data_IF_500480961496
#
_entry.id   IF_500480961496
#
_cell.length_a   1.000
_cell.length_b   1.000
_cell.length_c   1.000
_cell.angle_alpha   90.00
_cell.angle_beta   90.00
_cell.angle_gamma   90.00
#
_symmetry.space_group_name_H-M   'P 1'
#
loop_
_entity.id
_entity.type
_entity.pdbx_description
1 polymer ?
#
# COMPACT_ATOMS: atom_id res chain seq x y z
N UNK A 1 10.95 29.21 -10.48
CA UNK A 1 10.97 28.41 -11.18
C UNK A 1 10.56 27.47 -10.62
N UNK A 2 8.80 27.19 -11.26
CA UNK A 2 8.56 25.61 -11.13
C UNK A 2 9.15 24.46 -11.54
N UNK A 3 9.05 23.43 -10.78
CA UNK A 3 9.63 22.21 -11.51
C UNK A 3 8.94 22.16 -12.36
N UNK A 4 9.23 21.27 -13.23
CA UNK A 4 8.45 20.63 -14.18
C UNK A 4 8.01 19.39 -13.57
N UNK A 5 6.47 19.51 -13.99
CA UNK A 5 5.66 18.59 -13.60
C UNK A 5 6.09 17.49 -14.30
N UNK A 6 5.95 16.32 -13.05
CA UNK A 6 6.41 14.61 -13.02
C UNK A 6 5.72 14.13 -14.16
N UNK A 7 6.54 13.20 -15.09
CA UNK A 7 5.73 12.34 -15.97
C UNK A 7 5.49 11.44 -15.05
N UNK A 8 3.84 11.19 -14.59
CA UNK A 8 3.35 10.12 -14.60
C UNK A 8 3.23 8.82 -14.95
N UNK A 9 3.60 8.71 -16.38
CA UNK A 9 3.55 7.51 -17.14
C UNK A 9 5.30 7.04 -16.34
N UNK A 10 6.10 7.82 -16.79
CA UNK A 10 7.47 7.33 -16.61
C UNK A 10 7.28 6.74 -15.02
N UNK A 11 6.95 7.65 -14.27
CA UNK A 11 6.85 6.99 -12.62
C UNK A 11 6.30 5.54 -12.43
N UNK A 12 4.58 5.52 -13.59
CA UNK A 12 4.35 4.37 -13.04
C UNK A 12 5.15 3.44 -13.20
N UNK A 13 5.72 3.49 -14.77
CA UNK A 13 6.53 2.63 -15.52
C UNK A 13 7.72 1.89 -14.58
N UNK A 14 8.65 2.82 -13.96
CA UNK A 14 9.58 2.55 -12.92
C UNK A 14 9.25 1.74 -12.11
N UNK A 15 7.39 1.96 -11.36
CA UNK A 15 7.01 1.29 -10.31
C UNK A 15 7.09 0.19 -10.44
N UNK A 16 6.22 -0.28 -11.85
CA UNK A 16 5.93 -1.37 -12.38
C UNK A 16 7.30 -2.45 -12.55
N UNK A 17 8.15 -1.56 -12.96
CA UNK A 17 9.46 -2.25 -13.02
C UNK A 17 10.35 -2.87 -12.37
N UNK A 18 9.92 -1.81 -10.64
CA UNK A 18 10.61 -2.19 -9.73
C UNK A 18 9.69 -3.53 -9.28
N UNK A 19 8.32 -3.56 -9.13
CA UNK A 19 7.69 -4.49 -8.62
C UNK A 19 7.82 -5.86 -9.23
N UNK A 20 7.97 -5.89 -10.54
CA UNK A 20 8.32 -7.37 -11.55
C UNK A 20 9.89 -7.70 -11.23
N UNK A 21 10.64 -6.64 -11.04
CA UNK A 21 11.55 -7.26 -10.61
C UNK A 21 12.12 -7.74 -9.25
N UNK A 22 11.30 -7.84 -8.27
CA UNK A 22 11.51 -8.41 -6.55
C UNK A 22 10.27 -9.15 -6.31
N UNK A 23 9.29 -8.96 -7.27
CA UNK A 23 8.06 -9.69 -7.13
C UNK A 23 7.30 -10.35 -7.86
N UNK A 24 7.17 -11.86 -7.93
CA UNK A 24 6.34 -12.92 -8.53
C UNK A 24 4.78 -12.45 -8.49
N UNK A 25 4.31 -12.07 -8.68
CA UNK A 25 2.38 -11.85 -8.82
C UNK A 25 1.72 -13.05 -9.57
N UNK A 26 0.38 -13.13 -8.94
CA UNK A 26 -0.17 -14.55 -9.40
C UNK A 26 -0.64 -13.97 -11.24
N UNK A 27 -0.74 -12.76 -11.45
CA UNK A 27 -1.21 -12.01 -12.58
C UNK A 27 -0.17 -10.46 -12.92
N UNK A 28 -0.56 -10.09 -14.79
CA UNK A 28 0.04 -8.89 -14.12
C UNK A 28 -0.65 -7.99 -13.82
N UNK A 29 -2.22 -7.69 -14.01
CA UNK A 29 -3.20 -7.62 -13.39
C UNK A 29 -2.85 -6.80 -11.88
N UNK A 30 -2.50 -8.08 -11.59
CA UNK A 30 -2.00 -8.09 -9.54
C UNK A 30 -0.77 -7.07 -9.78
N UNK A 31 0.02 -7.09 -10.35
CA UNK A 31 0.81 -5.48 -10.44
C UNK A 31 0.56 -4.42 -10.50
N UNK A 32 -0.64 -4.59 -11.87
CA UNK A 32 -0.84 -3.04 -11.97
C UNK A 32 -2.05 -2.30 -10.99
N UNK A 33 -2.79 -3.41 -10.28
CA UNK A 33 -3.42 -3.18 -9.09
C UNK A 33 -2.51 -2.89 -8.01
N UNK A 34 -1.43 -3.39 -8.10
CA UNK A 34 -0.61 -2.88 -6.38
C UNK A 34 0.20 -1.42 -6.79
N UNK A 35 0.54 -1.09 -8.29
CA UNK A 35 1.13 0.04 -8.91
C UNK A 35 0.08 1.15 -8.94
N UNK A 36 -0.83 1.07 -9.33
CA UNK A 36 -1.90 2.17 -9.30
C UNK A 36 -2.57 2.50 -7.56
N UNK A 37 -2.27 0.93 -6.90
CA UNK A 37 -3.03 1.18 -5.35
C UNK A 37 -1.37 2.38 -4.64
N UNK A 38 -0.55 2.15 -4.89
CA UNK A 38 0.72 2.85 -4.55
C UNK A 38 0.57 4.20 -4.99
N UNK A 39 0.11 4.33 -6.55
CA UNK A 39 -0.14 5.58 -6.80
C UNK A 39 -0.87 6.80 -5.95
N UNK A 40 -2.11 5.72 -5.95
CA UNK A 40 -3.51 6.33 -5.33
C UNK A 40 -2.82 6.70 -4.00
N UNK A 41 -2.59 6.46 -3.55
CA UNK A 41 -1.96 6.62 -1.94
C UNK A 41 -1.22 8.08 -1.88
N UNK A 42 -0.68 8.57 -2.71
CA UNK A 42 -0.03 9.89 -2.75
C UNK A 42 -0.67 10.77 -3.59
N UNK A 43 -2.19 10.57 -3.54
CA UNK A 43 -3.21 11.70 -4.06
C UNK A 43 -4.70 11.38 -3.11
N UNK A 44 -4.10 10.84 -1.76
CA UNK A 44 -5.23 10.87 -1.00
C UNK A 44 -6.10 11.67 -0.83
N UNK A 45 -5.83 12.84 -0.85
CA UNK A 45 -7.06 14.17 -1.25
C UNK A 45 -7.79 14.16 -2.04
N UNK A 46 -7.63 13.44 -2.97
CA UNK A 46 -8.45 13.26 -4.17
C UNK A 46 -9.53 12.46 -4.52
N UNK A 47 -9.58 11.56 -3.52
CA UNK A 47 -10.35 10.45 -3.56
C UNK A 47 -11.26 10.58 -1.94
N UNK A 48 -12.63 10.19 -2.05
CA UNK A 48 -13.94 10.27 -1.15
C UNK A 48 -13.02 9.41 -0.10
N UNK A 49 -12.58 7.97 -0.45
CA UNK A 49 -12.72 7.33 0.62
C UNK A 49 -10.93 6.15 0.17
N UNK A 50 -10.44 6.20 1.31
CA UNK A 50 -9.04 5.19 1.38
C UNK A 50 -9.57 4.34 0.51
N UNK A 51 -8.42 4.16 -0.60
CA UNK A 51 -8.44 2.24 -1.46
C UNK A 51 -7.74 1.28 -0.31
N UNK A 52 -8.22 0.10 0.31
CA UNK A 52 -7.82 -1.16 0.96
C UNK A 52 -6.87 -2.20 -0.37
N UNK A 53 -6.03 -2.44 -0.21
CA UNK A 53 -4.89 -3.28 -0.63
C UNK A 53 -5.12 -4.83 0.41
N UNK A 54 -5.90 -5.40 0.09
CA UNK A 54 -5.69 -6.82 0.83
C UNK A 54 -4.52 -7.57 -0.01
N UNK A 55 -3.37 -8.13 0.77
CA UNK A 55 -2.48 -8.61 0.26
C UNK A 55 -2.70 -10.52 0.90
N UNK A 56 -3.48 -10.89 0.29
CA UNK A 56 -3.59 -12.62 0.82
C UNK A 56 -2.60 -13.56 0.43
N UNK A 57 -2.04 -14.61 1.05
CA UNK A 57 -1.05 -15.34 0.70
C UNK A 57 -1.50 -16.68 1.23
N UNK A 58 -1.44 -17.62 1.15
CA UNK A 58 -2.19 -19.19 1.04
C UNK A 58 -1.12 -19.70 2.26
N UNK A 59 0.07 -19.43 1.93
CA UNK A 59 1.30 -20.16 2.80
C UNK A 59 2.58 -19.20 2.88
N UNK A 60 3.31 -19.10 3.97
CA UNK A 60 4.27 -18.95 4.88
C UNK A 60 5.50 -18.97 3.62
N UNK A 61 6.33 -17.90 2.99
CA UNK A 61 7.46 -17.91 2.24
C UNK A 61 6.87 -17.74 0.95
N UNK A 62 5.64 -17.02 0.75
CA UNK A 62 5.25 -16.89 -0.78
C UNK A 62 5.63 -15.45 -1.81
N UNK A 63 6.76 -14.94 -0.95
CA UNK A 63 6.92 -13.72 -1.24
C UNK A 63 6.09 -12.08 -0.78
N UNK A 64 5.05 -12.66 0.29
CA UNK A 64 4.49 -11.49 0.93
C UNK A 64 5.34 -10.62 1.43
N UNK A 65 6.50 -11.03 2.07
CA UNK A 65 7.58 -9.81 3.06
C UNK A 65 7.79 -8.70 2.06
N UNK A 66 8.18 -9.38 0.62
CA UNK A 66 8.86 -8.80 -0.29
C UNK A 66 8.37 -7.75 -1.12
N UNK A 67 6.84 -8.13 -1.25
CA UNK A 67 5.90 -6.86 -1.77
C UNK A 67 5.72 -5.98 -0.70
N UNK A 68 5.27 -5.93 0.69
CA UNK A 68 5.63 -5.72 1.57
C UNK A 68 7.01 -4.60 1.36
N UNK A 69 8.14 -4.94 1.57
CA UNK A 69 9.18 -4.03 1.61
C UNK A 69 8.87 -2.86 0.46
N UNK A 70 8.14 -3.87 -1.07
CA UNK A 70 8.26 -2.59 -1.87
C UNK A 70 7.24 -1.88 -1.76
N UNK A 71 6.09 -2.00 -1.26
CA UNK A 71 5.36 -1.03 -1.07
C UNK A 71 5.29 -0.28 -0.22
N UNK A 72 6.02 -0.32 1.20
CA UNK A 72 6.59 0.29 2.31
C UNK A 72 7.30 1.39 1.64
N UNK A 73 8.42 0.96 0.78
CA UNK A 73 9.33 1.48 -0.07
C UNK A 73 8.85 2.97 -0.88
N UNK A 74 7.85 2.61 -1.30
CA UNK A 74 6.95 3.24 -2.21
C UNK A 74 5.59 4.01 -2.27
N UNK A 75 5.06 3.75 -1.51
CA UNK A 75 3.49 4.37 -0.87
C UNK A 75 3.86 6.23 0.06
N UNK A 76 2.75 6.64 -0.08
CA UNK A 76 3.03 7.76 1.08
C UNK A 76 2.81 7.49 1.92
N UNK A 77 3.85 8.48 2.77
CA UNK A 77 3.70 8.14 3.94
C UNK A 77 3.56 6.77 4.83
N UNK A 78 4.68 5.70 4.86
CA UNK A 78 4.37 4.51 5.28
C UNK A 78 4.19 4.62 6.82
N UNK A 79 3.00 4.23 7.28
CA UNK A 79 3.42 3.83 9.16
C UNK A 79 2.85 1.92 8.88
N UNK A 80 3.95 1.69 9.17
CA UNK A 80 4.13 -0.10 10.08
C UNK A 80 3.25 -0.27 11.07
N UNK A 81 1.96 -0.85 11.25
CA UNK A 81 1.47 -1.44 12.70
C UNK A 81 1.59 -2.60 12.65
N UNK A 82 1.98 -3.01 13.80
CA UNK A 82 1.91 -4.39 14.22
C UNK A 82 1.29 -4.69 15.94
N UNK A 83 0.05 -5.24 15.53
CA UNK A 83 -1.03 -4.69 16.87
C UNK A 83 -1.09 -3.50 17.31
N UNK A 84 -1.14 -2.64 16.23
CA UNK A 84 -1.66 -1.35 17.01
C UNK A 84 -3.18 -1.14 17.49
N UNK A 85 -3.27 -0.36 18.43
CA UNK A 85 -4.73 -0.10 19.24
C UNK A 85 -5.81 0.39 17.94
N UNK A 86 -6.93 0.21 17.48
CA UNK A 86 -7.82 1.73 17.39
C UNK A 86 -7.48 2.59 17.50
N UNK A 87 -7.29 2.95 18.95
CA UNK A 87 -7.28 4.43 19.49
C UNK A 87 -5.77 4.99 19.08
N UNK A 88 -4.71 4.22 18.76
CA UNK A 88 -3.11 4.59 18.28
C UNK A 88 -3.06 4.43 16.59
N UNK A 89 -4.28 3.86 15.89
CA UNK A 89 -4.64 4.45 14.35
C UNK A 89 -5.08 5.50 14.32
N UNK A 90 -6.22 5.86 15.40
CA UNK A 90 -7.22 6.92 14.97
C UNK A 90 -6.11 8.39 14.72
N UNK A 91 -4.95 8.22 16.17
CA UNK A 91 -4.05 9.59 16.63
C UNK A 91 -3.39 9.48 15.42
N UNK A 92 -3.06 8.27 14.26
CA UNK A 92 -1.78 8.78 13.30
C UNK A 92 -2.74 9.45 12.04
N UNK A 93 -4.11 9.75 12.17
CA UNK A 93 -4.69 10.39 11.14
C UNK A 93 -4.83 11.69 11.14
N UNK A 94 -3.77 12.66 10.56
CA UNK A 94 -3.81 13.76 10.53
C UNK A 94 -4.42 14.50 9.05
N UNK A 95 -4.02 15.69 8.26
CA UNK A 95 -4.35 16.47 7.29
C UNK A 95 -3.66 15.75 6.08
N UNK A 96 -2.59 15.30 6.83
CA UNK A 96 -1.82 14.54 5.43
C UNK A 96 -1.47 12.71 5.94
N UNK A 97 -2.44 12.36 6.09
CA UNK A 97 -2.70 10.60 6.66
C UNK A 97 -1.46 9.90 6.06
N UNK A 98 -1.21 9.24 7.17
CA UNK A 98 -0.05 8.00 6.68
C UNK A 98 -0.47 6.70 5.71
N UNK A 99 -0.14 6.18 5.22
CA UNK A 99 -0.51 4.72 4.29
C UNK A 99 -0.13 3.48 5.83
N UNK A 100 -1.23 3.44 6.00
CA UNK A 100 -1.25 2.41 6.93
C UNK A 100 -1.28 1.01 6.32
N UNK A 101 0.01 0.13 7.22
CA UNK A 101 0.56 -0.96 6.75
C UNK A 101 0.55 -1.91 7.81
N UNK A 102 -0.80 -2.60 7.56
CA UNK A 102 -1.09 -3.60 8.85
C UNK A 102 -0.59 -5.37 8.28
N UNK A 103 0.01 -5.59 10.05
CA UNK A 103 0.03 -7.23 9.13
C UNK A 103 -1.16 -7.23 10.54
N UNK A 104 -1.05 -8.79 10.00
CA UNK A 104 -2.57 -9.98 10.53
C UNK A 104 -3.84 -8.76 11.19
N UNK A 105 -3.92 -7.69 9.95
CA UNK A 105 -5.12 -7.31 9.51
C UNK A 105 -6.56 -8.27 10.27
N UNK A 106 -6.62 -9.30 9.94
CA UNK A 106 -7.76 -9.91 10.48
C UNK A 106 -7.86 -9.96 12.28
N UNK A 107 -7.09 -9.93 12.62
CA UNK A 107 -6.90 -9.20 13.98
C UNK A 107 -7.93 -7.96 14.52
N UNK A 108 -7.44 -7.17 13.94
CA UNK A 108 -7.98 -5.58 14.44
C UNK A 108 -9.39 -5.25 13.51
N UNK A 109 -9.52 -5.86 12.19
CA UNK A 109 -10.98 -5.91 11.66
C UNK A 109 -11.97 -6.87 11.99
N UNK A 110 -11.14 -8.35 12.55
CA UNK A 110 -12.05 -9.22 11.87
C UNK A 110 -12.41 -9.29 13.71
N UNK A 111 -13.69 -8.39 14.40
CA UNK A 111 -14.54 -8.74 15.37
C UNK A 111 -16.13 -8.31 15.23
N UNK A 112 -16.35 -9.38 13.84
CA UNK A 112 -17.94 -9.09 12.89
C UNK A 112 -18.62 -10.40 12.97
N UNK A 113 -18.35 -11.75 13.94
CA UNK A 113 -19.10 -12.75 14.11
C UNK A 113 -20.59 -12.18 14.31
N UNK A 114 -21.71 -11.98 13.59
CA UNK A 114 -23.46 -12.37 13.60
C UNK A 114 -23.58 -13.23 12.50
#
# INVERSE_FOLDING_TARGET
>A
MTPPTPDGTAILARLHAALTRYVILPTPEATDAVALWIAATHAQPAWAHAPRLVIRAPEKRCGKSRLLDVVEATCHNPLITVNASTAAVYRSIDEDPPTLLVDEADTIFGAGRS
#
